data_IF_699022153057
#
_entry.id   IF_699022153057
#
_cell.length_a   1.000
_cell.length_b   1.000
_cell.length_c   1.000
_cell.angle_alpha   90.00
_cell.angle_beta   90.00
_cell.angle_gamma   90.00
#
_symmetry.space_group_name_H-M   'P 1'
#
loop_
_entity.id
_entity.type
_entity.pdbx_description
1 polymer ?
#
# COMPACT_ATOMS: atom_id res chain seq x y z
N UNK A 1 -15.27 1.14 4.38
CA UNK A 1 -13.77 1.36 4.52
C UNK A 1 -13.44 1.86 6.03
N UNK A 2 -12.39 0.46 6.87
CA UNK A 2 -12.32 0.52 7.89
C UNK A 2 -10.91 1.45 8.01
N UNK A 3 -10.55 2.21 9.00
CA UNK A 3 -9.17 2.90 9.56
C UNK A 3 -8.18 2.13 9.17
N UNK A 4 -8.42 0.42 9.41
CA UNK A 4 -7.03 -0.76 9.15
C UNK A 4 -7.54 -0.57 7.32
N UNK A 5 -8.35 -0.72 6.71
CA UNK A 5 -8.64 -0.63 5.26
C UNK A 5 -7.61 0.38 4.53
N UNK A 6 -8.00 1.49 5.38
CA UNK A 6 -6.76 2.81 4.57
C UNK A 6 -5.79 2.69 5.00
N UNK A 7 -5.22 2.23 5.66
CA UNK A 7 -3.70 1.88 6.45
C UNK A 7 -2.89 1.20 5.37
N UNK A 8 -3.63 0.04 5.42
CA UNK A 8 -3.28 -1.22 4.17
C UNK A 8 -3.11 -0.42 2.93
N UNK A 9 -4.08 0.52 2.63
CA UNK A 9 -4.13 1.45 1.01
C UNK A 9 -3.30 2.10 0.86
N UNK A 10 -2.90 2.79 1.84
CA UNK A 10 -1.77 3.81 1.65
C UNK A 10 -0.33 3.35 1.86
N UNK A 11 -0.35 2.26 2.83
CA UNK A 11 1.00 1.42 2.99
C UNK A 11 1.58 0.57 1.33
N UNK A 12 0.20 0.22 0.68
CA UNK A 12 0.44 -0.32 -0.98
C UNK A 12 0.73 0.71 -2.07
N UNK A 13 -0.09 2.11 -1.97
CA UNK A 13 0.14 3.17 -2.61
C UNK A 13 1.61 3.67 -2.33
N UNK A 14 2.63 3.70 -1.35
CA UNK A 14 3.98 3.53 -0.82
C UNK A 14 4.62 3.09 -1.43
N UNK A 15 4.33 1.92 -1.73
CA UNK A 15 4.97 0.44 -2.07
C UNK A 15 5.07 0.84 -3.87
N UNK A 16 3.96 1.30 -4.22
CA UNK A 16 3.99 1.67 -5.69
C UNK A 16 4.55 3.12 -6.17
N UNK A 17 4.61 3.87 -5.60
CA UNK A 17 5.75 5.03 -6.09
C UNK A 17 6.74 5.17 -5.48
N UNK A 18 7.39 4.53 -4.51
CA UNK A 18 8.85 4.17 -3.89
C UNK A 18 9.34 3.23 -4.84
N UNK A 19 8.64 1.99 -4.49
CA UNK A 19 9.41 1.03 -4.95
C UNK A 19 8.95 0.57 -6.36
N UNK A 20 8.62 1.18 -7.13
CA UNK A 20 7.86 0.81 -8.40
C UNK A 20 6.32 -0.16 -8.68
N UNK A 21 6.18 -0.26 -7.64
CA UNK A 21 5.34 -1.19 -7.46
C UNK A 21 5.16 -2.64 -6.85
N UNK A 22 6.47 -2.98 -6.07
CA UNK A 22 7.10 -3.75 -5.76
C UNK A 22 7.06 -3.64 -4.25
N UNK A 23 6.21 -4.97 -3.66
CA UNK A 23 5.68 -4.89 -2.40
C UNK A 23 6.91 -6.00 -1.91
N UNK A 24 6.98 -5.67 -0.30
CA UNK A 24 7.66 -6.69 0.55
C UNK A 24 6.16 -7.17 1.38
N UNK A 25 5.77 -8.08 1.45
CA UNK A 25 5.18 -8.87 2.09
C UNK A 25 5.40 -9.22 3.40
N UNK A 26 6.77 -9.36 3.76
CA UNK A 26 7.33 -9.42 5.03
C UNK A 26 6.62 -8.07 6.22
N UNK A 27 6.09 -7.55 5.49
CA UNK A 27 5.75 -6.48 6.61
C UNK A 27 4.20 -6.00 6.57
N UNK A 28 3.81 -7.06 5.99
CA UNK A 28 2.01 -7.33 5.99
C UNK A 28 2.18 -8.59 6.72
N UNK A 29 0.70 -8.49 7.76
CA UNK A 29 0.20 -9.60 8.33
C UNK A 29 -0.58 -9.87 7.15
N UNK A 30 -1.20 -11.81 8.03
CA UNK A 30 -2.19 -12.29 7.44
C UNK A 30 -3.54 -11.90 7.09
N UNK A 31 -3.89 -10.59 7.86
CA UNK A 31 -5.26 -10.29 7.49
C UNK A 31 -5.29 -8.82 6.23
N UNK A 32 -3.94 -8.67 6.19
CA UNK A 32 -3.43 -7.63 5.36
C UNK A 32 -3.68 -7.93 3.89
N UNK A 33 -2.71 -9.06 3.84
CA UNK A 33 -2.89 -10.34 2.44
C UNK A 33 -3.49 -10.83 2.00
N UNK A 34 -4.71 -11.09 3.29
CA UNK A 34 -6.21 -11.30 2.44
C UNK A 34 -7.04 -10.21 1.77
N UNK A 35 -7.42 -9.27 2.45
CA UNK A 35 -7.74 -7.67 2.06
C UNK A 35 -7.09 -7.49 0.80
N UNK A 36 -5.95 -7.35 0.87
CA UNK A 36 -5.22 -7.25 -0.72
C UNK A 36 -5.44 -7.92 -1.38
N UNK A 37 -5.82 -9.31 -1.71
CA UNK A 37 -6.11 -10.62 -2.48
C UNK A 37 -7.56 -10.06 -3.05
N UNK A 38 -8.73 -9.71 -1.88
CA UNK A 38 -9.97 -9.65 -2.14
C UNK A 38 -9.96 -8.15 -2.99
N UNK A 39 -9.42 -7.12 -2.60
CA UNK A 39 -9.52 -5.69 -3.14
C UNK A 39 -8.95 -6.19 -5.08
N UNK A 40 -8.01 -7.19 -4.90
CA UNK A 40 -7.80 -7.83 -6.40
C UNK A 40 -8.95 -8.24 -7.37
N UNK A 41 -9.51 -8.79 -6.55
CA UNK A 41 -10.75 -10.13 -7.02
C UNK A 41 -11.95 -8.68 -7.27
N UNK A 42 -12.01 -7.99 -6.90
CA UNK A 42 -12.70 -6.62 -6.60
C UNK A 42 -12.49 -5.88 -7.60
N UNK A 43 -11.47 -5.89 -8.15
CA UNK A 43 -10.76 -4.86 -9.34
C UNK A 43 -10.46 -3.38 -8.49
N UNK A 44 -10.46 -3.51 -7.14
CA UNK A 44 -10.16 -2.32 -6.82
C UNK A 44 -8.82 -1.68 -6.60
N UNK A 45 -7.70 -2.55 -6.75
CA UNK A 45 -6.21 -2.78 -7.42
C UNK A 45 -5.72 -3.88 -7.80
N UNK A 46 -5.13 -4.04 -8.65
CA UNK A 46 -4.15 -5.33 -9.03
C UNK A 46 -2.94 -5.60 -7.94
N UNK A 47 -3.12 -7.01 -7.15
CA UNK A 47 -1.63 -7.19 -6.23
C UNK A 47 -1.82 -8.65 -6.85
N UNK A 48 -0.66 -9.07 -6.93
CA UNK A 48 -0.28 -10.66 -7.13
C UNK A 48 1.42 -10.67 -6.86
N UNK A 49 2.03 -11.89 -7.02
CA UNK A 49 3.28 -12.50 -6.99
C UNK A 49 3.83 -12.04 -8.25
N UNK A 50 5.03 -11.64 -7.56
CA UNK A 50 5.98 -11.54 -9.02
C UNK A 50 6.67 -12.69 -9.08
N UNK A 51 7.32 -13.29 -10.69
CA UNK A 51 7.64 -13.99 -11.06
C UNK A 51 8.90 -14.08 -10.91
N UNK A 52 9.53 -15.60 -10.41
CA UNK A 52 11.04 -15.92 -9.98
C UNK A 52 11.90 -14.85 -11.12
N UNK A 53 12.17 -14.24 -11.75
CA UNK A 53 12.70 -13.83 -12.59
C UNK A 53 12.83 -12.39 -12.55
N UNK A 54 11.70 -11.80 -11.85
CA UNK A 54 11.70 -10.38 -11.40
C UNK A 54 11.65 -10.25 -10.14
N UNK A 55 12.03 -10.91 -9.02
CA UNK A 55 12.31 -11.41 -7.89
C UNK A 55 14.30 -10.97 -7.76
N UNK A 56 14.24 -9.96 -7.03
CA UNK A 56 15.70 -10.10 -7.11
C UNK A 56 16.57 -10.64 -6.74
N UNK A 57 17.72 -11.51 -7.02
CA UNK A 57 18.36 -12.66 -6.43
C UNK A 57 19.10 -12.56 -5.60
N UNK A 58 18.98 -11.08 -4.25
CA UNK A 58 19.64 -11.02 -3.54
C UNK A 58 18.69 -11.67 -2.30
N UNK A 59 19.31 -12.43 -1.42
CA UNK A 59 18.77 -13.28 -0.64
C UNK A 59 18.60 -12.47 0.90
N UNK A 60 18.39 -11.33 0.61
CA UNK A 60 17.63 -10.63 1.71
C UNK A 60 16.58 -10.66 2.26
N UNK A 61 16.10 -10.72 3.85
CA UNK A 61 14.77 -10.62 4.11
C UNK A 61 13.85 -9.66 3.70
N UNK A 62 14.39 -8.86 3.19
CA UNK A 62 13.95 -7.62 2.38
C UNK A 62 13.57 -7.61 0.77
N UNK A 63 13.42 -8.99 0.40
CA UNK A 63 12.91 -8.90 -0.82
C UNK A 63 11.48 -9.16 -1.17
N UNK A 64 11.64 -8.03 -2.37
CA UNK A 64 9.71 -7.95 -2.31
C UNK A 64 9.25 -8.76 -3.34
N UNK A 65 8.49 -9.83 -3.05
CA UNK A 65 7.85 -11.00 -3.59
C UNK A 65 6.36 -10.92 -4.07
N UNK A 66 5.97 -9.70 -4.46
CA UNK A 66 4.74 -9.33 -5.07
C UNK A 66 4.73 -8.08 -5.42
N UNK A 67 3.63 -7.58 -6.40
CA UNK A 67 3.65 -6.51 -6.93
C UNK A 67 2.33 -5.88 -6.68
N UNK A 68 2.27 -4.51 -7.00
CA UNK A 68 0.68 -3.90 -6.68
C UNK A 68 0.21 -3.03 -7.87
N UNK A 69 -0.47 -2.80 -8.31
CA UNK A 69 -1.18 -1.37 -9.05
C UNK A 69 -2.49 -0.93 -8.94
N UNK A 70 -2.43 -0.08 -8.65
CA UNK A 70 -3.61 0.66 -8.00
C UNK A 70 -4.33 1.51 -8.88
N UNK A 71 -6.01 1.12 -9.26
CA UNK A 71 -7.16 1.61 -10.13
C UNK A 71 -6.93 3.18 -9.93
N UNK A 72 -7.76 3.49 -11.07
CA UNK A 72 -7.78 5.17 -10.77
C UNK A 72 -8.57 5.83 -9.58
N UNK A 73 -9.88 4.97 -9.15
CA UNK A 73 -10.26 4.58 -7.60
C UNK A 73 -9.63 4.76 -6.60
N UNK A 74 -8.65 4.04 -6.31
CA UNK A 74 -7.41 3.58 -5.38
C UNK A 74 -6.98 4.42 -4.62
N UNK A 75 -6.03 5.22 -6.51
CA UNK A 75 -5.68 6.21 -6.11
C UNK A 75 -6.01 7.68 -5.77
N UNK A 76 -7.26 7.69 -6.28
CA UNK A 76 -7.79 8.52 -5.33
C UNK A 76 -8.87 8.94 -4.07
N UNK A 77 -8.84 7.60 -3.62
CA UNK A 77 -9.19 7.33 -2.06
C UNK A 77 -8.00 7.58 -1.55
N UNK A 78 -6.91 7.00 -1.79
CA UNK A 78 -5.72 7.03 -1.19
C UNK A 78 -4.91 8.59 -1.24
N UNK A 79 -5.21 9.17 -2.09
CA UNK A 79 -4.59 10.98 -1.90
C UNK A 79 -5.99 11.51 -1.08
N UNK A 80 -6.82 11.09 -1.03
CA UNK A 80 -7.85 11.71 -0.33
C UNK A 80 -7.78 11.61 1.30
N UNK A 81 -7.40 10.40 1.59
CA UNK A 81 -7.42 9.62 3.00
C UNK A 81 -5.77 10.71 3.58
N UNK A 82 -4.89 10.65 2.77
CA UNK A 82 -4.09 11.39 3.01
C UNK A 82 -3.47 13.04 3.12
N UNK A 83 -4.74 13.47 2.57
CA UNK A 83 -4.93 14.98 2.74
C UNK A 83 -5.83 14.93 3.97
N UNK A 84 -6.85 14.11 4.34
CA UNK A 84 -7.73 14.16 4.91
C UNK A 84 -6.46 13.95 6.85
N UNK A 85 -5.59 13.10 6.33
CA UNK A 85 -4.46 13.07 7.60
C UNK A 85 -3.78 14.00 8.08
N UNK A 86 -3.13 14.64 6.90
CA UNK A 86 -2.66 16.13 6.91
C UNK A 86 -3.23 17.21 7.21
N UNK A 87 -4.47 17.29 7.19
CA UNK A 87 -5.59 18.44 7.70
C UNK A 87 -5.48 18.01 9.03
N UNK A 88 -5.26 17.41 9.55
CA UNK A 88 -6.08 16.80 11.44
C UNK A 88 -4.23 16.77 11.69
N UNK A 89 -3.62 16.85 10.91
CA UNK A 89 -1.96 16.79 11.71
C UNK A 89 -1.91 18.45 11.71
N UNK A 90 -2.47 19.12 10.81
CA UNK A 90 -2.23 20.90 10.86
C UNK A 90 -3.20 21.27 12.46
N UNK A 91 -4.10 20.44 12.37
CA UNK A 91 -5.14 21.24 13.42
C UNK A 91 -4.38 21.08 14.73
N UNK A 92 -4.00 19.44 14.52
CA UNK A 92 -3.16 19.12 15.87
C UNK A 92 -2.19 19.79 16.27
N UNK A 93 -0.75 20.05 15.06
CA UNK A 93 0.10 20.89 15.20
C UNK A 93 -0.01 22.29 14.91
N UNK A 94 -1.25 23.09 15.42
CA UNK A 94 -1.60 24.40 16.20
C UNK A 94 -0.43 24.93 17.34
N UNK A 95 0.86 24.37 17.30
CA UNK A 95 1.54 24.46 18.46
C UNK A 95 1.85 25.85 18.58
N UNK A 96 2.26 26.69 19.43
CA UNK A 96 2.68 27.82 19.28
C UNK A 96 4.28 27.70 19.30
N UNK A 97 5.09 28.03 18.15
CA UNK A 97 6.20 28.14 17.61
C UNK A 97 7.61 28.73 19.03
#
# INVERSE_FOLDING_TARGET
VTRQELSLLLFLETQAVDNGGKVRTNRMNKEELELARRWNDEGFLQFGRLKMADIDGERTRDVATHWVRLSDVAWTTAHAERRKRAERCESVKDYPK
#
